data_IF_807270348953
#
_entry.id   IF_807270348953
#
_cell.length_a   1.000
_cell.length_b   1.000
_cell.length_c   1.000
_cell.angle_alpha   90.00
_cell.angle_beta   90.00
_cell.angle_gamma   90.00
#
_symmetry.space_group_name_H-M   'P 1'
#
loop_
_entity.id
_entity.type
_entity.pdbx_description
1 polymer ?
#
# COMPACT_ATOMS: atom_id res chain seq x y z
N UNK A 1 23.21 11.90 3.52
CA UNK A 1 21.76 11.43 3.81
C UNK A 1 21.47 10.25 3.62
N UNK A 2 21.35 9.23 4.27
CA UNK A 2 20.68 8.01 3.10
C UNK A 2 19.75 8.20 3.26
N UNK A 3 18.88 8.07 1.81
CA UNK A 3 18.02 8.17 1.13
C UNK A 3 17.12 6.77 1.68
N UNK A 4 16.44 6.69 2.82
CA UNK A 4 15.90 5.36 3.70
C UNK A 4 14.72 4.62 2.58
N UNK A 5 14.40 5.10 1.62
CA UNK A 5 13.38 4.31 1.42
C UNK A 5 13.21 4.13 -0.01
N UNK A 6 14.62 3.75 -0.69
CA UNK A 6 14.72 3.10 -2.14
C UNK A 6 15.63 2.36 -1.75
N UNK A 7 15.60 0.88 -2.53
CA UNK A 7 16.21 0.19 -2.26
C UNK A 7 17.19 0.05 -3.72
N UNK A 8 18.40 -0.05 -3.57
CA UNK A 8 19.65 0.23 -4.54
C UNK A 8 19.93 -0.53 -5.69
N UNK A 9 20.26 0.07 -7.15
CA UNK A 9 20.21 -0.29 -8.22
C UNK A 9 20.35 -1.90 -8.57
N UNK A 10 21.77 -2.53 -7.82
CA UNK A 10 21.69 -4.30 -7.85
C UNK A 10 20.48 -5.15 -7.07
N UNK A 11 19.57 -4.65 -6.26
CA UNK A 11 18.81 -5.38 -5.63
C UNK A 11 17.56 -5.95 -6.88
N UNK A 12 16.58 -6.78 -6.08
CA UNK A 12 15.47 -7.42 -7.09
C UNK A 12 14.15 -7.46 -6.08
N UNK A 13 13.18 -6.73 -6.43
CA UNK A 13 11.78 -7.51 -6.05
C UNK A 13 11.74 -8.44 -5.87
N UNK A 14 10.86 -8.97 -4.83
CA UNK A 14 10.72 -10.37 -3.97
C UNK A 14 9.59 -10.87 -5.12
N UNK A 15 8.62 -10.03 -6.00
CA UNK A 15 7.28 -9.76 -6.18
C UNK A 15 7.26 -9.52 -8.06
N UNK A 16 6.56 -10.22 -9.09
CA UNK A 16 6.68 -9.21 -10.05
C UNK A 16 6.04 -8.18 -9.89
N UNK A 17 5.64 -7.10 -10.39
CA UNK A 17 5.14 -6.35 -10.33
C UNK A 17 5.51 -4.44 -10.57
N UNK A 18 4.82 -3.55 -10.26
CA UNK A 18 5.03 -2.37 -11.03
C UNK A 18 6.27 -1.50 -9.81
N UNK A 19 7.05 -0.86 -10.17
CA UNK A 19 7.63 -0.53 -9.48
C UNK A 19 7.95 1.14 -9.69
N UNK A 20 8.06 2.07 -8.60
CA UNK A 20 8.74 3.61 -8.69
C UNK A 20 10.50 3.26 -9.22
N UNK A 21 10.81 3.65 -9.95
CA UNK A 21 12.16 3.66 -10.85
C UNK A 21 12.93 5.45 -10.99
N UNK A 22 13.85 5.10 -10.68
CA UNK A 22 15.03 6.40 -10.36
C UNK A 22 16.49 5.90 -10.60
N UNK A 23 16.66 6.63 -12.00
CA UNK A 23 18.64 6.64 -12.29
C UNK A 23 19.12 7.39 -11.07
N UNK A 24 18.71 8.28 -10.22
CA UNK A 24 19.31 9.20 -9.05
C UNK A 24 18.18 9.32 -7.97
N UNK A 25 18.00 8.83 -6.70
CA UNK A 25 16.42 9.02 -5.85
C UNK A 25 16.33 10.79 -5.94
N UNK A 26 16.88 11.81 -6.18
CA UNK A 26 17.09 13.00 -6.30
C UNK A 26 16.28 13.30 -7.19
N UNK A 27 16.29 12.88 -8.20
CA UNK A 27 15.50 12.65 -9.56
C UNK A 27 14.08 12.04 -9.86
N UNK A 28 13.73 11.83 -8.81
CA UNK A 28 13.04 10.70 -9.09
C UNK A 28 11.51 11.26 -8.82
N UNK A 29 11.04 10.55 -10.24
CA UNK A 29 9.60 11.78 -10.79
C UNK A 29 8.38 10.66 -10.12
N UNK A 30 7.45 10.80 -9.42
CA UNK A 30 6.91 10.01 -8.73
C UNK A 30 5.65 9.54 -10.04
N UNK A 31 5.91 9.78 -11.40
CA UNK A 31 4.99 9.26 -12.07
C UNK A 31 6.23 8.55 -13.51
N UNK A 32 7.31 7.90 -13.20
CA UNK A 32 8.40 7.25 -13.82
C UNK A 32 8.20 5.42 -13.13
N UNK A 33 7.91 5.22 -13.48
CA UNK A 33 7.43 3.43 -13.21
C UNK A 33 8.13 2.28 -14.29
N UNK A 34 8.74 1.45 -13.46
CA UNK A 34 9.21 0.05 -14.20
C UNK A 34 8.36 -1.01 -13.91
N UNK A 35 8.22 -2.29 -14.78
CA UNK A 35 8.02 -3.54 -14.48
C UNK A 35 8.81 -3.95 -14.29
N UNK A 36 8.98 -4.75 -12.75
CA UNK A 36 9.61 -6.48 -13.18
C UNK A 36 9.11 -7.73 -13.33
N UNK A 37 9.21 -8.80 -14.19
CA UNK A 37 8.54 -9.59 -14.72
C UNK A 37 9.20 -11.00 -13.53
N UNK A 38 9.71 -10.87 -12.26
CA UNK A 38 10.62 -11.53 -11.89
C UNK A 38 11.69 -12.21 -12.11
N UNK A 39 12.42 -11.52 -13.20
CA UNK A 39 13.78 -12.17 -13.98
C UNK A 39 14.33 -10.36 -14.58
N UNK A 40 14.07 -9.52 -15.14
CA UNK A 40 13.92 -8.75 -16.44
C UNK A 40 12.98 -7.25 -15.51
N UNK A 41 13.89 -5.67 -15.89
CA UNK A 41 12.90 -5.12 -15.02
C UNK A 41 12.85 -4.39 -16.69
N UNK A 42 11.80 -3.67 -17.06
CA UNK A 42 11.25 -3.37 -18.22
C UNK A 42 11.99 -1.97 -18.59
N UNK A 43 11.54 -1.52 -19.63
CA UNK A 43 12.19 0.07 -20.03
C UNK A 43 11.21 0.89 -18.94
N UNK A 44 11.18 2.28 -19.24
CA UNK A 44 10.98 2.81 -18.10
C UNK A 44 9.48 3.68 -18.62
N UNK A 45 8.14 4.14 -18.21
CA UNK A 45 7.11 4.39 -18.78
C UNK A 45 6.57 5.23 -17.80
N UNK A 46 6.05 6.15 -18.39
CA UNK A 46 5.36 7.02 -17.40
C UNK A 46 3.84 6.72 -17.07
N UNK A 47 3.40 6.60 -15.51
CA UNK A 47 2.19 6.17 -14.89
C UNK A 47 0.79 6.50 -16.12
N UNK A 48 0.28 7.72 -16.33
CA UNK A 48 -0.36 8.54 -17.27
C UNK A 48 -0.24 7.98 -18.57
N UNK A 49 0.75 7.40 -19.35
CA UNK A 49 0.59 6.72 -21.09
C UNK A 49 -0.53 6.09 -20.86
N UNK A 50 -0.83 5.60 -22.57
CA UNK A 50 -1.96 4.66 -22.48
C UNK A 50 -1.46 3.13 -22.30
N UNK A 51 -2.29 2.46 -21.66
CA UNK A 51 -2.37 0.85 -21.31
C UNK A 51 -1.58 0.31 -22.09
N UNK A 52 -2.20 0.13 -23.65
CA UNK A 52 -1.46 -0.08 -24.99
C UNK A 52 -0.06 0.12 -24.80
N UNK A 53 0.24 1.46 -24.59
CA UNK A 53 1.59 1.68 -24.51
C UNK A 53 2.82 1.17 -23.14
N UNK A 54 2.27 1.16 -21.97
CA UNK A 54 2.86 0.27 -21.23
C UNK A 54 2.63 -0.71 -21.32
N UNK A 55 1.73 -1.76 -21.68
CA UNK A 55 1.68 -2.95 -21.86
C UNK A 55 3.17 -3.67 -22.84
N UNK A 56 3.08 -2.71 -24.03
CA UNK A 56 3.74 -2.66 -24.83
C UNK A 56 5.76 -2.73 -24.00
N UNK A 57 5.75 -1.68 -23.30
CA UNK A 57 6.96 -1.12 -22.91
C UNK A 57 7.21 -2.19 -21.78
N UNK A 58 6.31 -2.94 -21.16
CA UNK A 58 6.55 -4.00 -20.15
C UNK A 58 7.01 -5.23 -20.73
N UNK A 59 6.79 -5.33 -21.82
CA UNK A 59 7.66 -6.76 -22.58
C UNK A 59 8.51 -6.50 -23.05
N UNK A 60 9.12 -5.10 -23.08
CA UNK A 60 10.62 -5.15 -23.84
C UNK A 60 11.47 -4.82 -22.20
N UNK A 61 12.46 -5.81 -22.13
CA UNK A 61 13.43 -6.42 -20.96
C UNK A 61 14.41 -5.32 -21.40
N UNK A 62 14.88 -4.69 -19.92
CA UNK A 62 15.52 -3.63 -20.37
C UNK A 62 17.00 -4.43 -18.88
N UNK A 63 18.06 -3.92 -19.40
CA UNK A 63 19.93 -4.65 -18.92
C UNK A 63 19.86 -3.04 -17.96
N UNK A 64 18.67 -2.27 -17.51
CA UNK A 64 19.23 -1.17 -16.40
C UNK A 64 18.63 -1.41 -15.09
N UNK A 65 19.40 -1.25 -13.88
CA UNK A 65 19.58 -1.47 -12.87
C UNK A 65 19.15 -0.43 -12.33
N UNK A 66 17.93 -0.14 -12.35
CA UNK A 66 17.91 1.59 -11.34
C UNK A 66 17.39 1.50 -9.53
N UNK A 67 17.61 2.56 -8.98
CA UNK A 67 16.93 2.58 -7.68
C UNK A 67 15.42 2.78 -7.86
N UNK A 68 15.13 0.96 -6.66
CA UNK A 68 13.52 1.13 -7.01
C UNK A 68 12.79 1.18 -5.52
N UNK A 69 11.62 1.59 -5.48
CA UNK A 69 10.93 1.56 -4.40
C UNK A 69 9.55 0.80 -4.84
N UNK A 70 8.71 0.39 -4.41
CA UNK A 70 7.29 -0.18 -4.64
C UNK A 70 6.43 0.99 -5.05
N UNK A 71 5.76 0.97 -6.08
CA UNK A 71 4.83 2.08 -6.46
C UNK A 71 3.57 1.80 -5.15
N UNK A 72 3.08 3.30 -4.71
CA UNK A 72 2.12 3.40 -3.59
C UNK A 72 0.53 2.73 -4.53
N UNK A 73 1.12 2.34 -5.68
CA UNK A 73 -0.24 1.47 -6.57
C UNK A 73 -0.25 0.99 -6.29
N UNK A 74 -0.94 0.20 -5.06
CA UNK A 74 -1.43 -0.46 -3.96
C UNK A 74 -0.76 -0.67 -2.50
N UNK A 75 -1.32 0.38 -1.94
CA UNK A 75 -1.24 0.70 -0.66
C UNK A 75 -3.05 -0.08 -0.22
N UNK A 76 -3.21 -1.26 -0.73
CA UNK A 76 -3.59 -2.02 0.30
C UNK A 76 -2.97 -3.10 -0.34
N UNK A 77 -1.66 -4.39 0.09
CA UNK A 77 -1.31 -5.37 0.80
C UNK A 77 -0.24 -5.34 1.25
N UNK A 78 0.57 -4.76 1.85
CA UNK A 78 0.58 -4.66 2.96
C UNK A 78 -0.66 -5.02 3.66
N UNK A 79 -0.77 -5.70 4.26
CA UNK A 79 -1.66 -6.21 5.35
C UNK A 79 -1.89 -4.56 6.31
N UNK A 80 -2.86 -4.13 6.05
CA UNK A 80 -3.01 -2.57 6.96
C UNK A 80 -2.92 -3.46 8.08
N UNK A 81 -1.95 -3.65 9.08
CA UNK A 81 -2.44 -4.68 10.30
C UNK A 81 -2.79 -3.02 11.41
N UNK A 82 -3.73 -3.18 11.82
CA UNK A 82 -4.50 -2.21 12.23
C UNK A 82 -5.75 -2.17 12.86
N UNK A 83 -5.72 -1.47 14.36
CA UNK A 83 -7.06 -1.94 15.14
C UNK A 83 -8.08 -0.80 14.95
N UNK A 84 -9.59 -1.10 14.95
CA UNK A 84 -10.46 -0.55 15.30
C UNK A 84 -11.09 -0.99 16.49
N UNK A 85 -12.40 -0.51 17.00
CA UNK A 85 -13.07 -0.77 17.76
C UNK A 85 -14.61 -0.70 17.41
N UNK A 86 -15.38 -1.95 17.28
CA UNK A 86 -16.67 -2.73 16.96
C UNK A 86 -17.69 -1.45 17.66
N UNK A 87 -18.88 -1.62 16.67
CA UNK A 87 -20.04 -1.40 17.39
C UNK A 87 -20.45 -1.68 19.14
N UNK A 88 -19.89 -3.26 19.89
CA UNK A 88 -20.01 -3.90 20.59
C UNK A 88 -18.77 -3.72 21.51
N UNK A 89 -17.95 -2.49 21.12
CA UNK A 89 -16.92 -2.40 21.88
C UNK A 89 -15.51 -3.10 22.10
N UNK A 90 -15.59 -4.21 20.86
CA UNK A 90 -14.75 -4.84 20.96
C UNK A 90 -13.46 -4.42 20.13
N UNK A 91 -12.13 -4.52 20.38
CA UNK A 91 -11.30 -4.29 19.25
C UNK A 91 -11.05 -5.53 18.03
N UNK A 92 -11.23 -4.75 17.32
CA UNK A 92 -10.94 -5.94 15.93
C UNK A 92 -9.69 -5.78 15.32
N UNK A 93 -9.21 -6.63 14.64
CA UNK A 93 -8.36 -6.54 13.44
C UNK A 93 -8.78 -5.80 12.51
N UNK A 94 -8.48 -5.02 11.37
CA UNK A 94 -8.67 -4.88 10.29
C UNK A 94 -8.95 -5.96 8.83
N UNK A 95 -8.02 -6.89 9.40
CA UNK A 95 -8.06 -7.71 8.59
C UNK A 95 -8.61 -8.90 8.87
N UNK A 96 -9.58 -8.83 10.42
CA UNK A 96 -10.59 -9.74 10.30
C UNK A 96 -12.19 -8.91 11.33
N UNK A 97 -12.70 -8.24 10.07
CA UNK A 97 -13.95 -6.95 10.60
C UNK A 97 -14.86 -8.04 11.21
N UNK A 98 -15.23 -9.39 10.93
CA UNK A 98 -16.21 -10.24 11.03
C UNK A 98 -16.85 -10.81 9.53
N UNK A 99 -17.46 -11.97 9.93
CA UNK A 99 -17.78 -12.24 8.33
C UNK A 99 -18.76 -11.56 7.77
N UNK A 100 -18.28 -11.47 6.44
CA UNK A 100 -18.94 -10.79 5.02
C UNK A 100 -18.48 -9.19 5.51
N UNK A 101 -17.59 -9.30 6.26
CA UNK A 101 -17.81 -7.57 6.28
C UNK A 101 -15.47 -7.25 6.23
N UNK A 102 -15.29 -6.42 5.17
CA UNK A 102 -14.27 -5.34 4.46
C UNK A 102 -14.26 -4.04 5.49
N UNK A 103 -12.21 -3.84 5.85
CA UNK A 103 -12.32 -2.79 6.01
C UNK A 103 -11.85 -1.94 4.95
N UNK A 104 -11.90 -0.74 5.03
CA UNK A 104 -11.66 0.61 4.16
C UNK A 104 -10.58 1.47 5.13
N UNK A 105 -9.03 1.40 5.04
CA UNK A 105 -8.70 2.65 5.64
C UNK A 105 -8.37 4.10 4.84
N UNK A 106 -9.43 5.07 5.50
CA UNK A 106 -9.27 6.46 4.94
C UNK A 106 -8.32 7.72 5.77
N UNK A 107 -7.65 8.21 4.99
CA UNK A 107 -7.21 8.84 5.06
C UNK A 107 -7.63 10.53 5.26
N UNK A 108 -8.30 10.93 6.74
CA UNK A 108 -8.84 11.75 6.47
C UNK A 108 -8.49 13.49 6.97
N UNK A 109 -8.64 14.23 7.04
CA UNK A 109 -7.82 16.03 6.90
C UNK A 109 -6.98 15.60 8.52
N UNK A 110 -7.49 15.61 9.54
CA UNK A 110 -6.61 15.34 10.45
C UNK A 110 -6.66 13.93 11.11
N UNK A 111 -7.05 12.80 10.74
CA UNK A 111 -7.04 11.37 11.76
C UNK A 111 -7.16 10.74 10.21
N UNK A 112 -7.01 9.16 10.70
CA UNK A 112 -6.75 7.78 9.86
C UNK A 112 -8.22 7.21 10.55
N UNK A 113 -9.00 6.96 9.42
CA UNK A 113 -10.09 6.27 9.62
C UNK A 113 -10.31 5.02 8.74
N UNK A 114 -11.14 4.11 9.83
CA UNK A 114 -12.04 2.88 9.23
C UNK A 114 -13.09 2.56 8.89
N UNK A 115 -13.08 2.59 7.59
CA UNK A 115 -14.59 2.11 6.86
C UNK A 115 -14.90 0.92 6.86
N UNK A 116 -15.48 0.04 7.46
CA UNK A 116 -16.69 -1.17 7.73
C UNK A 116 -17.55 -1.26 6.36
N UNK A 117 -17.34 -2.06 5.88
CA UNK A 117 -18.11 -1.91 4.80
C UNK A 117 -18.37 -3.82 4.35
N UNK A 118 -20.04 -3.82 4.12
CA UNK A 118 -20.62 -4.84 4.06
C UNK A 118 -20.36 -5.49 2.46
N UNK A 119 -21.19 -6.72 2.57
CA UNK A 119 -21.14 -7.30 1.12
C UNK A 119 -21.88 -6.63 -0.26
N UNK A 120 -22.47 -5.66 0.12
CA UNK A 120 -23.31 -4.55 -0.89
C UNK A 120 -22.67 -3.62 -1.35
N UNK A 121 -21.96 -3.46 -0.40
CA UNK A 121 -20.75 -2.24 -0.64
C UNK A 121 -21.22 -1.09 0.32
N UNK A 122 -21.89 -1.26 1.20
CA UNK A 122 -22.50 -0.09 2.03
C UNK A 122 -21.44 -0.10 3.51
N UNK A 123 -21.13 1.50 3.71
CA UNK A 123 -20.13 1.83 4.72
C UNK A 123 -21.59 1.17 6.26
N UNK A 124 -21.27 0.55 6.94
CA UNK A 124 -22.28 -0.01 7.80
C UNK A 124 -21.81 0.51 9.31
N UNK A 125 -20.25 0.86 9.95
CA UNK A 125 -19.90 1.17 10.82
C UNK A 125 -18.34 1.74 10.47
N UNK A 126 -18.01 3.39 10.62
CA UNK A 126 -17.08 4.02 10.89
C UNK A 126 -16.07 4.07 12.36
N UNK A 127 -14.97 3.61 11.80
CA UNK A 127 -14.32 3.98 13.19
C UNK A 127 -12.60 4.46 13.30
N UNK A 128 -12.17 5.11 14.53
CA UNK A 128 -11.13 5.10 14.41
C UNK A 128 -9.60 4.34 13.87
N UNK A 129 -8.78 4.19 13.01
CA UNK A 129 -7.97 3.27 12.90
C UNK A 129 -6.86 3.62 14.05
N UNK A 130 -6.45 2.40 14.60
CA UNK A 130 -5.35 2.34 15.35
C UNK A 130 -4.22 1.58 14.72
N UNK A 131 -3.19 2.11 14.78
CA UNK A 131 -1.64 1.53 14.16
C UNK A 131 -1.51 -0.15 15.02
N UNK A 132 -1.28 -0.05 16.54
CA UNK A 132 -1.09 -0.68 17.40
C UNK A 132 -2.25 -0.64 18.53
N UNK A 133 -1.95 -1.85 19.39
CA UNK A 133 -2.81 -1.84 20.54
C UNK A 133 -2.56 -0.96 21.84
N UNK A 134 -1.27 -0.72 21.57
CA UNK A 134 -0.76 0.57 22.69
C UNK A 134 -1.07 2.00 22.12
N UNK A 135 -1.71 1.90 20.88
CA UNK A 135 -2.69 2.98 20.05
C UNK A 135 -4.02 3.20 21.41
N UNK A 136 -4.77 2.61 20.81
CA UNK A 136 -5.83 2.10 21.72
C UNK A 136 -6.09 2.22 23.12
N UNK A 137 -4.78 1.32 23.83
CA UNK A 137 -4.86 2.14 25.61
C UNK A 137 -4.50 3.14 25.83
N UNK A 138 -3.66 4.03 24.35
CA UNK A 138 -3.14 5.59 24.88
C UNK A 138 -4.19 6.49 24.36
N UNK A 139 -5.32 6.41 23.94
CA UNK A 139 -6.52 7.09 23.31
C UNK A 139 -7.75 6.63 24.73
N UNK A 140 -7.27 5.27 26.07
CA UNK A 140 -7.94 5.45 26.96
C UNK A 140 -8.63 4.65 26.56
N UNK A 141 -9.09 3.52 25.33
CA UNK A 141 -9.86 2.58 25.27
C UNK A 141 -9.62 1.17 25.73
N UNK A 142 -10.17 0.15 26.58
CA UNK A 142 -10.01 -0.76 26.95
C UNK A 142 -10.06 -1.56 25.98
N UNK A 143 -8.77 -2.67 26.21
CA UNK A 143 -8.94 -3.46 24.69
C UNK A 143 -9.89 -4.89 24.94
N UNK A 144 -10.80 -5.02 23.62
CA UNK A 144 -11.14 -6.38 24.10
C UNK A 144 -10.83 -7.43 22.45
N UNK A 145 -9.95 -7.76 22.34
CA UNK A 145 -9.63 -8.32 20.94
C UNK A 145 -10.31 -9.52 20.87
N UNK A 146 -11.07 -10.00 20.01
CA UNK A 146 -11.51 -11.18 19.14
C UNK A 146 -11.39 -11.19 17.91
#
# INVERSE_FOLDING_TARGET
MPIHDWNEPDTFPDQPGEYVSALEPGDASPATRRFWNGSRWSNPYHSNWPEATKARIRAEPSDFRPYWKRTEQGKDATPVVGFFVDWDGNTRRIESPGDGLSCKVVRRVDYTSVDVVDPAGFVCHEATYFRTLADVEAAGVTINLI
#
